data_IF_273317235895
#
_entry.id   IF_273317235895
#
_cell.length_a   1.000
_cell.length_b   1.000
_cell.length_c   1.000
_cell.angle_alpha   90.00
_cell.angle_beta   90.00
_cell.angle_gamma   90.00
#
_symmetry.space_group_name_H-M   'P 1'
#
loop_
_entity.id
_entity.type
_entity.pdbx_description
1 polymer ?
#
# COMPACT_ATOMS: atom_id res chain seq x y z
N UNK A 1 -29.49 -65.70 -6.84
CA UNK A 1 -28.82 -64.98 -6.10
C UNK A 1 -29.03 -63.61 -6.95
N UNK A 2 -29.42 -62.72 -6.75
CA UNK A 2 -29.46 -61.29 -7.49
C UNK A 2 -28.91 -60.11 -7.23
N UNK A 3 -27.43 -60.26 -7.13
CA UNK A 3 -26.78 -58.67 -6.65
C UNK A 3 -26.99 -57.36 -7.33
N UNK A 4 -28.15 -56.49 -5.96
CA UNK A 4 -27.88 -54.90 -6.66
C UNK A 4 -26.56 -54.43 -6.33
N UNK A 5 -26.56 -54.24 -7.46
CA UNK A 5 -25.42 -52.88 -7.57
C UNK A 5 -26.13 -51.50 -7.09
N UNK A 6 -26.01 -51.18 -6.10
CA UNK A 6 -26.39 -49.92 -6.00
C UNK A 6 -25.26 -48.92 -6.10
N UNK A 7 -25.48 -47.73 -7.25
CA UNK A 7 -25.14 -46.71 -7.56
C UNK A 7 -24.64 -45.33 -6.83
N UNK A 8 -24.01 -45.10 -5.95
CA UNK A 8 -24.50 -44.07 -5.05
C UNK A 8 -24.16 -42.78 -6.21
N UNK A 9 -24.84 -41.77 -6.37
CA UNK A 9 -24.21 -40.98 -7.08
C UNK A 9 -24.11 -39.96 -6.26
N UNK A 10 -22.55 -39.65 -6.01
CA UNK A 10 -22.09 -38.51 -5.08
C UNK A 10 -22.44 -37.09 -6.11
N UNK A 11 -23.20 -36.45 -6.12
CA UNK A 11 -22.94 -35.22 -7.26
C UNK A 11 -22.11 -33.97 -5.99
N UNK A 12 -21.06 -33.97 -6.48
CA UNK A 12 -20.20 -33.01 -6.33
C UNK A 12 -20.54 -31.97 -6.75
N UNK A 13 -21.32 -31.27 -5.18
CA UNK A 13 -21.40 -29.75 -5.97
C UNK A 13 -20.13 -28.85 -5.74
N UNK A 14 -19.79 -28.49 -7.13
CA UNK A 14 -18.84 -28.11 -7.39
C UNK A 14 -19.31 -26.87 -7.47
N UNK A 15 -18.91 -26.10 -6.39
CA UNK A 15 -18.81 -24.03 -6.44
C UNK A 15 -18.38 -23.40 -7.75
N UNK A 16 -18.81 -23.21 -8.72
CA UNK A 16 -18.78 -22.26 -9.39
C UNK A 16 -18.19 -21.03 -8.90
N UNK A 17 -16.72 -20.97 -9.51
CA UNK A 17 -16.56 -19.43 -9.19
C UNK A 17 -17.46 -18.40 -9.59
N UNK A 18 -18.03 -18.75 -10.51
CA UNK A 18 -19.13 -17.38 -11.02
C UNK A 18 -19.86 -17.12 -9.98
N UNK A 19 -20.57 -17.57 -9.07
CA UNK A 19 -21.51 -17.71 -8.38
C UNK A 19 -21.19 -16.60 -6.62
N UNK A 20 -20.34 -16.32 -6.80
CA UNK A 20 -20.49 -15.23 -5.81
C UNK A 20 -20.97 -14.09 -6.09
N UNK A 21 -21.95 -13.56 -5.52
CA UNK A 21 -23.10 -12.16 -5.69
C UNK A 21 -21.69 -11.38 -5.36
N UNK A 22 -21.73 -10.47 -6.63
CA UNK A 22 -20.86 -9.19 -6.78
C UNK A 22 -20.87 -8.51 -5.24
N UNK A 23 -20.10 -7.92 -4.12
CA UNK A 23 -20.41 -7.12 -3.09
C UNK A 23 -20.55 -6.42 -3.33
N UNK A 24 -21.62 -5.91 -2.74
CA UNK A 24 -22.22 -4.83 -2.91
C UNK A 24 -21.46 -3.66 -2.09
N UNK A 25 -20.37 -2.77 -3.22
CA UNK A 25 -19.52 -2.00 -2.02
C UNK A 25 -19.96 -0.50 -1.96
N UNK A 26 -20.97 -0.45 -2.54
CA UNK A 26 -21.98 0.65 -2.18
C UNK A 26 -22.51 1.22 -0.99
N UNK A 27 -21.53 2.25 -0.25
CA UNK A 27 -22.30 2.12 1.26
C UNK A 27 -21.41 2.07 2.24
N UNK A 28 -20.08 1.56 2.23
CA UNK A 28 -19.02 1.16 3.44
C UNK A 28 -18.70 3.09 4.09
N UNK A 29 -18.68 2.57 5.10
CA UNK A 29 -18.27 4.28 5.72
C UNK A 29 -16.69 4.59 5.17
N UNK A 30 -16.60 5.57 4.76
CA UNK A 30 -14.64 6.18 4.87
C UNK A 30 -14.03 5.16 6.04
N UNK A 31 -13.32 4.28 5.89
CA UNK A 31 -12.41 3.91 6.62
C UNK A 31 -10.60 3.90 6.69
N UNK A 32 -10.66 4.58 5.58
CA UNK A 32 -8.61 5.48 5.97
C UNK A 32 -9.15 6.99 6.22
N UNK A 33 -8.09 7.60 6.62
CA UNK A 33 -7.95 8.60 6.46
C UNK A 33 -6.71 8.53 5.56
N UNK A 34 -5.84 10.08 4.69
CA UNK A 34 -4.99 10.13 3.80
C UNK A 34 -4.28 11.68 3.66
N UNK A 35 -3.32 11.53 4.42
CA UNK A 35 -1.86 12.56 4.56
C UNK A 35 -1.46 12.84 3.22
N UNK A 36 -1.18 13.87 2.53
CA UNK A 36 -0.49 13.98 1.66
C UNK A 36 1.07 15.24 1.90
N UNK A 37 2.02 14.39 2.52
CA UNK A 37 3.08 15.41 3.05
C UNK A 37 4.04 15.73 1.30
N UNK A 38 3.36 14.73 0.71
CA UNK A 38 4.42 14.80 -0.70
C UNK A 38 4.28 17.24 -1.42
N UNK A 39 2.86 17.20 -0.82
CA UNK A 39 2.63 18.43 -1.06
C UNK A 39 3.69 19.69 -0.67
N UNK A 40 4.56 18.95 0.16
CA UNK A 40 5.26 20.04 1.62
C UNK A 40 6.86 20.23 0.80
N UNK A 41 7.19 19.74 -0.87
CA UNK A 41 8.45 19.94 -0.70
C UNK A 41 8.66 21.33 -0.90
N UNK A 42 8.16 22.77 -1.17
CA UNK A 42 9.14 23.51 -0.35
C UNK A 42 9.61 23.50 0.86
N UNK A 43 8.87 23.10 2.05
CA UNK A 43 9.62 22.77 2.75
C UNK A 43 10.72 21.76 3.45
N UNK A 44 11.61 21.32 2.33
CA UNK A 44 12.70 20.71 2.02
C UNK A 44 13.54 21.50 1.12
N UNK A 45 13.79 22.76 1.23
CA UNK A 45 14.12 23.44 0.38
C UNK A 45 15.96 23.38 0.85
N UNK A 46 16.04 23.49 2.63
CA UNK A 46 17.13 23.76 3.17
C UNK A 46 17.34 22.56 4.39
N UNK A 47 18.15 22.31 5.01
CA UNK A 47 18.61 21.62 5.90
C UNK A 47 17.68 21.76 7.31
N UNK A 48 17.87 22.86 7.66
CA UNK A 48 16.63 23.25 8.66
C UNK A 48 15.49 23.23 8.65
N UNK A 49 14.60 23.47 7.32
CA UNK A 49 13.39 23.30 6.71
C UNK A 49 13.44 22.14 6.75
N UNK A 50 13.56 20.96 6.11
CA UNK A 50 14.26 19.40 6.60
C UNK A 50 13.82 18.93 7.84
N UNK A 51 14.43 19.47 8.82
CA UNK A 51 14.72 19.43 10.41
C UNK A 51 13.28 19.54 10.50
N UNK A 52 12.70 20.82 10.42
CA UNK A 52 11.59 21.16 11.08
C UNK A 52 10.28 20.03 10.56
N UNK A 53 10.53 19.51 9.28
CA UNK A 53 9.24 19.05 8.45
C UNK A 53 9.78 17.71 9.25
N UNK A 54 10.88 16.86 9.83
CA UNK A 54 10.68 15.47 10.31
C UNK A 54 10.02 16.08 11.83
N UNK A 55 10.66 16.90 12.85
CA UNK A 55 10.37 17.22 13.77
C UNK A 55 7.94 17.52 14.45
N UNK A 56 8.28 17.99 12.80
CA UNK A 56 6.52 17.98 12.68
C UNK A 56 5.99 17.16 12.04
N UNK A 57 6.46 16.11 12.05
CA UNK A 57 5.86 14.97 11.72
C UNK A 57 6.68 13.49 12.01
N UNK A 58 7.14 13.50 13.40
CA UNK A 58 8.12 12.74 13.80
C UNK A 58 7.25 11.28 14.01
N UNK A 59 6.06 11.45 14.37
CA UNK A 59 5.64 10.39 14.87
C UNK A 59 4.86 9.54 13.68
N UNK A 60 5.43 10.04 12.65
CA UNK A 60 5.32 9.04 10.89
C UNK A 60 6.20 9.08 10.57
N UNK A 61 6.95 10.03 10.18
CA UNK A 61 8.43 9.94 9.64
C UNK A 61 9.82 9.68 10.46
N UNK A 62 9.72 9.66 11.82
CA UNK A 62 10.82 8.67 12.72
C UNK A 62 11.01 7.36 12.49
N UNK A 63 9.52 6.35 12.10
CA UNK A 63 9.47 5.36 11.91
C UNK A 63 9.65 4.71 10.22
N UNK A 64 9.58 5.56 9.69
CA UNK A 64 9.64 5.56 8.46
C UNK A 64 10.89 5.52 7.97
N UNK A 65 11.96 6.78 8.17
CA UNK A 65 13.05 6.51 8.40
C UNK A 65 14.20 6.24 8.99
N UNK A 66 13.57 5.45 10.18
CA UNK A 66 14.18 4.60 10.87
C UNK A 66 15.11 5.33 11.73
N UNK A 67 14.62 6.51 12.28
CA UNK A 67 15.23 7.48 13.26
C UNK A 67 14.55 7.07 14.54
N UNK A 68 15.92 6.58 14.86
CA UNK A 68 16.09 6.17 16.73
C UNK A 68 16.82 7.51 17.51
N UNK A 69 16.23 7.74 18.25
CA UNK A 69 17.25 8.12 19.81
C UNK A 69 18.85 7.69 20.13
N UNK A 70 19.41 7.91 18.99
CA UNK A 70 21.32 7.08 18.96
C UNK A 70 22.13 7.94 18.60
N UNK A 71 23.02 7.35 19.20
CA UNK A 71 24.38 8.18 18.88
C UNK A 71 24.45 8.63 17.75
N UNK A 72 24.31 8.02 16.50
CA UNK A 72 24.57 8.64 15.44
C UNK A 72 23.87 9.30 14.52
N UNK A 73 22.72 10.57 15.46
CA UNK A 73 20.94 10.73 15.04
C UNK A 73 21.99 11.74 13.70
N UNK A 74 22.81 12.67 13.71
CA UNK A 74 23.25 13.92 12.54
C UNK A 74 23.83 12.94 11.48
N UNK A 75 24.41 12.49 12.12
CA UNK A 75 25.10 11.35 10.08
C UNK A 75 23.62 10.68 9.64
N UNK A 76 22.54 10.24 10.33
CA UNK A 76 21.31 9.41 9.48
C UNK A 76 20.60 10.58 8.95
N UNK A 77 20.37 11.37 9.48
CA UNK A 77 19.54 12.74 8.98
C UNK A 77 20.24 13.13 7.91
N UNK A 78 21.68 13.38 7.80
CA UNK A 78 22.44 13.75 7.10
C UNK A 78 22.55 13.15 5.68
N UNK A 79 22.24 11.99 6.04
CA UNK A 79 21.98 10.79 4.59
C UNK A 79 20.56 10.86 4.32
N UNK A 80 19.48 10.94 5.00
CA UNK A 80 18.37 11.39 4.58
C UNK A 80 18.15 12.54 4.41
N UNK A 81 18.45 13.18 4.43
CA UNK A 81 18.76 14.75 3.56
C UNK A 81 19.45 14.73 2.14
N UNK A 82 20.13 13.90 2.00
CA UNK A 82 21.27 13.88 0.69
C UNK A 82 19.98 13.33 -0.40
N UNK A 83 19.14 12.35 0.30
CA UNK A 83 18.22 11.93 -0.88
C UNK A 83 17.80 12.49 -1.46
N UNK A 84 16.85 14.26 -0.54
CA UNK A 84 16.15 14.94 -1.06
C UNK A 84 16.62 16.15 -1.85
N UNK A 85 17.70 16.43 -0.96
CA UNK A 85 18.75 17.78 -1.65
C UNK A 85 19.95 16.99 -2.53
N UNK A 86 19.14 16.74 -3.91
CA UNK A 86 19.81 16.39 -5.16
C UNK A 86 18.97 16.68 -6.49
N UNK A 87 19.97 16.94 -7.06
CA UNK A 87 19.69 17.19 -8.89
C UNK A 87 18.49 16.87 -9.54
N UNK A 88 18.54 15.30 -9.06
CA UNK A 88 17.71 14.60 -9.78
C UNK A 88 15.93 14.37 -8.70
N UNK A 89 16.06 14.91 -7.39
CA UNK A 89 14.59 14.44 -6.79
C UNK A 89 13.73 15.76 -7.24
N UNK A 90 14.08 16.78 -7.70
CA UNK A 90 13.11 17.81 -8.81
C UNK A 90 12.17 17.12 -9.87
N UNK A 91 12.68 15.93 -10.48
CA UNK A 91 12.46 15.76 -11.84
C UNK A 91 11.97 14.24 -11.13
N UNK A 92 12.25 13.52 -10.04
CA UNK A 92 11.14 12.57 -9.31
C UNK A 92 10.33 13.04 -8.91
N UNK A 93 10.24 14.27 -8.07
CA UNK A 93 9.00 14.98 -7.30
C UNK A 93 7.29 15.23 -8.78
N UNK A 94 8.36 15.87 -10.11
CA UNK A 94 7.37 16.18 -11.22
C UNK A 94 6.86 14.82 -11.56
N UNK A 95 7.36 13.68 -12.06
CA UNK A 95 6.83 12.53 -12.49
C UNK A 95 6.33 11.95 -11.26
N UNK A 96 6.39 11.94 -10.00
CA UNK A 96 5.30 11.48 -9.17
C UNK A 96 3.76 12.32 -9.23
N UNK A 97 3.80 13.70 -9.38
CA UNK A 97 2.97 14.39 -9.75
C UNK A 97 2.22 14.23 -11.20
N UNK A 98 2.93 13.58 -12.37
CA UNK A 98 2.53 13.30 -13.02
C UNK A 98 1.43 12.21 -13.31
N UNK A 99 2.37 10.89 -12.65
CA UNK A 99 1.42 9.97 -12.37
C UNK A 99 0.34 9.69 -11.76
N UNK A 100 0.58 10.29 -10.04
CA UNK A 100 -0.61 10.45 -9.47
C UNK A 100 -1.37 11.46 -8.94
N UNK A 101 -0.88 12.78 -9.34
CA UNK A 101 -1.66 14.05 -9.15
C UNK A 101 -3.19 14.31 -9.43
N UNK A 102 -3.34 13.74 -10.83
CA UNK A 102 -4.53 14.24 -11.04
C UNK A 102 -5.88 12.67 -10.61
N UNK A 103 -5.07 11.63 -10.14
CA UNK A 103 -6.12 10.15 -9.58
C UNK A 103 -6.24 10.74 -8.52
N UNK A 104 -7.89 10.51 -8.74
CA UNK A 104 -9.21 10.68 -7.94
C UNK A 104 -9.20 9.37 -7.45
N UNK A 105 -9.15 9.09 -6.25
CA UNK A 105 -9.64 7.44 -5.44
C UNK A 105 -8.62 6.81 -5.49
N UNK A 106 -7.33 7.28 -5.54
CA UNK A 106 -6.13 6.54 -5.45
C UNK A 106 -6.32 5.03 -4.54
N UNK A 107 -6.79 5.65 -3.32
CA UNK A 107 -6.66 4.25 -2.36
C UNK A 107 -7.89 3.82 -2.09
N UNK A 108 -8.75 3.94 -3.14
CA UNK A 108 -10.23 3.16 -2.57
C UNK A 108 -10.21 1.81 -2.57
N UNK A 109 -9.48 1.16 -3.37
CA UNK A 109 -9.15 -0.73 -3.16
C UNK A 109 -9.11 -0.44 -1.42
N UNK A 110 -7.99 -0.20 -0.88
CA UNK A 110 -7.61 -0.12 0.57
C UNK A 110 -9.11 0.14 1.14
N UNK A 111 -9.43 1.16 1.14
CA UNK A 111 -10.94 2.04 1.82
C UNK A 111 -11.58 0.38 1.44
N UNK A 112 -12.18 0.15 0.27
CA UNK A 112 -13.32 -1.21 0.13
C UNK A 112 -12.65 -2.15 1.20
N UNK A 113 -11.52 -2.71 0.97
CA UNK A 113 -11.03 -3.66 1.57
C UNK A 113 -10.90 -3.99 3.48
N UNK A 114 -10.71 -2.71 3.78
CA UNK A 114 -11.20 -2.24 5.13
C UNK A 114 -12.40 -2.37 5.78
N UNK A 115 -12.74 -1.86 4.49
CA UNK A 115 -14.52 -1.64 5.13
C UNK A 115 -15.18 -3.13 5.40
N UNK A 116 -14.65 -4.44 3.49
CA UNK A 116 -15.25 -5.54 4.22
C UNK A 116 -14.64 -6.29 5.63
N UNK A 117 -13.30 -6.30 5.54
CA UNK A 117 -12.94 -6.70 6.60
C UNK A 117 -13.53 -5.97 8.25
N UNK A 118 -13.93 -4.61 8.21
CA UNK A 118 -14.20 -3.86 9.49
C UNK A 118 -16.14 -4.73 9.31
N UNK A 119 -16.52 -4.97 8.55
CA UNK A 119 -18.27 -5.53 8.41
C UNK A 119 -17.96 -7.22 8.60
N UNK A 120 -17.42 -7.72 8.59
CA UNK A 120 -17.31 -9.55 9.13
C UNK A 120 -16.10 -9.53 10.35
N UNK A 121 -15.38 -8.63 10.46
CA UNK A 121 -14.31 -8.64 12.05
C UNK A 121 -15.04 -8.00 13.10
N UNK A 122 -14.42 -8.64 14.56
CA UNK A 122 -14.67 -8.15 15.74
C UNK A 122 -14.23 -6.83 15.48
N UNK A 123 -12.72 -7.00 14.94
CA UNK A 123 -11.55 -6.01 15.60
C UNK A 123 -12.19 -5.01 14.47
N UNK A 124 -12.07 -3.49 14.68
CA UNK A 124 -12.14 -2.53 13.53
C UNK A 124 -10.97 -2.25 13.19
N UNK A 125 -10.48 -1.96 12.21
CA UNK A 125 -9.13 -1.21 11.86
C UNK A 125 -9.77 0.32 10.90
N UNK A 126 -9.10 1.07 11.41
CA UNK A 126 -8.68 2.58 11.06
C UNK A 126 -7.41 3.10 10.53
N UNK A 127 -6.87 2.74 9.72
CA UNK A 127 -5.64 2.99 8.83
C UNK A 127 -5.52 4.13 8.39
N UNK A 128 -4.38 4.91 8.96
CA UNK A 128 -4.10 6.58 7.95
C UNK A 128 -2.95 6.33 7.52
N UNK A 129 -2.98 6.77 6.52
CA UNK A 129 -1.99 6.65 4.85
C UNK A 129 -1.31 8.10 5.12
N UNK A 130 0.06 8.24 4.94
CA UNK A 130 0.82 9.56 4.71
C UNK A 130 1.31 8.90 3.54
N UNK A 131 1.38 10.28 2.40
CA UNK A 131 2.31 9.69 1.02
C UNK A 131 3.17 10.78 1.55
N UNK A 132 4.23 10.39 0.59
CA UNK A 132 5.82 11.54 0.69
C UNK A 132 6.50 10.76 -0.82
N UNK A 133 7.27 11.50 -0.68
CA UNK A 133 8.62 11.10 -1.65
C UNK A 133 9.77 11.29 -0.94
N UNK A 134 10.34 9.89 -0.77
CA UNK A 134 11.58 9.77 -0.09
C UNK A 134 12.87 9.95 -0.29
N UNK A 135 13.01 9.44 -1.79
CA UNK A 135 14.03 9.80 -2.25
C UNK A 135 14.78 8.01 -2.63
N UNK A 136 13.25 6.84 -2.52
CA UNK A 136 13.61 5.80 -2.92
C UNK A 136 14.13 5.34 -1.23
N UNK A 137 13.77 5.82 -0.26
CA UNK A 137 14.73 5.12 1.39
C UNK A 137 13.44 4.21 1.74
N UNK A 138 12.57 4.15 1.43
CA UNK A 138 11.42 3.39 1.77
C UNK A 138 9.92 3.30 0.88
N UNK A 139 9.76 2.16 0.65
CA UNK A 139 8.82 1.47 -0.27
C UNK A 139 7.12 1.70 0.97
N UNK A 140 7.15 0.86 1.81
CA UNK A 140 6.25 1.17 2.33
C UNK A 140 6.29 0.64 3.80
N UNK A 141 5.72 1.44 5.07
CA UNK A 141 6.27 1.65 6.55
C UNK A 141 4.53 1.04 7.13
N UNK A 142 4.72 0.38 8.08
CA UNK A 142 3.36 0.10 8.93
C UNK A 142 3.90 0.47 10.10
N UNK A 143 3.37 1.50 10.97
CA UNK A 143 3.46 1.48 12.83
C UNK A 143 2.28 1.51 13.28
N UNK A 144 1.74 0.53 13.58
CA UNK A 144 0.53 0.60 14.44
C UNK A 144 -0.53 0.93 13.29
N UNK A 145 -1.59 1.67 13.21
CA UNK A 145 -2.52 1.90 12.29
C UNK A 145 -1.74 2.89 11.51
N UNK A 146 -0.42 3.41 11.43
CA UNK A 146 -0.29 4.59 10.26
C UNK A 146 0.39 3.79 9.43
N UNK A 147 0.49 4.16 7.79
CA UNK A 147 1.17 3.15 6.82
C UNK A 147 1.97 4.60 6.09
N UNK A 148 3.15 4.68 6.14
CA UNK A 148 3.71 5.48 5.53
C UNK A 148 3.87 4.99 4.11
N UNK A 149 4.06 5.54 2.93
CA UNK A 149 3.88 5.18 1.24
C UNK A 149 4.96 6.08 0.88
N UNK A 150 5.94 5.43 0.50
CA UNK A 150 7.46 6.32 -0.65
C UNK A 150 6.77 6.19 -2.10
N UNK A 151 5.71 6.74 -2.03
CA UNK A 151 4.82 6.08 -3.28
C UNK A 151 5.39 6.61 -4.96
N UNK A 152 6.90 7.31 -5.01
CA UNK A 152 7.66 6.92 -5.95
C UNK A 152 8.15 5.77 -6.64
N UNK A 153 7.95 4.92 -5.37
CA UNK A 153 8.54 3.19 -5.82
C UNK A 153 7.67 3.00 -6.81
N UNK A 154 6.38 2.92 -6.81
CA UNK A 154 5.04 3.21 -7.59
C UNK A 154 5.18 3.48 -8.91
N UNK A 155 5.49 4.67 -9.50
CA UNK A 155 6.00 4.88 -11.02
C UNK A 155 5.49 3.83 -11.68
N UNK A 156 5.21 4.09 -12.57
CA UNK A 156 4.78 3.25 -13.80
C UNK A 156 6.18 2.76 -14.63
N UNK A 157 6.44 1.46 -15.22
CA UNK A 157 7.52 0.68 -15.77
C UNK A 157 8.21 1.47 -16.57
N UNK A 158 7.79 2.36 -17.31
CA UNK A 158 8.34 2.86 -17.82
C UNK A 158 9.46 4.01 -17.48
N UNK A 159 8.84 4.24 -16.59
CA UNK A 159 9.57 5.52 -15.31
C UNK A 159 11.06 5.16 -15.48
N UNK A 160 12.10 6.23 -15.87
CA UNK A 160 13.72 6.42 -15.93
C UNK A 160 13.47 6.10 -14.13
N UNK A 161 12.88 6.45 -13.24
CA UNK A 161 13.46 6.30 -11.73
C UNK A 161 12.88 5.02 -11.86
N UNK A 162 13.82 4.30 -10.91
CA UNK A 162 13.08 2.95 -10.61
C UNK A 162 14.87 2.74 -9.18
N UNK A 163 13.93 2.05 -8.25
CA UNK A 163 14.63 1.50 -6.82
C UNK A 163 15.68 0.80 -7.37
N UNK A 164 17.43 1.18 -6.82
CA UNK A 164 18.43 0.54 -7.33
C UNK A 164 18.40 -0.88 -6.49
N UNK A 165 19.31 -1.66 -6.80
CA UNK A 165 20.07 -2.98 -6.62
C UNK A 165 18.45 -4.31 -5.95
N UNK A 166 17.41 -3.86 -6.59
CA UNK A 166 16.23 -4.79 -6.13
C UNK A 166 15.74 -5.82 -7.40
N UNK A 167 15.99 -6.88 -7.46
CA UNK A 167 15.71 -8.40 -8.26
C UNK A 167 14.60 -7.88 -8.96
N UNK A 168 14.72 -8.23 -10.20
CA UNK A 168 13.40 -7.97 -11.46
C UNK A 168 12.45 -7.97 -10.77
N UNK A 169 11.82 -9.42 -10.22
CA UNK A 169 10.96 -9.74 -9.58
C UNK A 169 10.16 -9.19 -8.76
N UNK A 170 10.70 -7.83 -8.27
CA UNK A 170 10.62 -7.22 -7.20
C UNK A 170 10.08 -6.13 -7.57
N UNK A 171 11.03 -5.66 -8.81
CA UNK A 171 10.64 -4.74 -9.55
C UNK A 171 9.17 -4.60 -10.49
N UNK A 172 9.13 -5.39 -10.98
CA UNK A 172 7.43 -5.53 -11.65
C UNK A 172 6.10 -5.71 -10.62
N UNK A 173 6.53 -5.63 -9.43
CA UNK A 173 5.32 -5.19 -8.46
C UNK A 173 5.66 -3.84 -7.86
N UNK A 174 6.42 -2.68 -8.45
CA UNK A 174 6.87 -1.66 -8.14
C UNK A 174 5.84 -1.10 -9.40
N UNK A 175 4.32 -1.35 -9.92
CA UNK A 175 3.68 -0.10 -10.46
C UNK A 175 2.47 -0.12 -9.76
N UNK A 176 2.28 1.42 -10.38
CA UNK A 176 0.73 1.68 -9.90
C UNK A 176 -0.69 0.98 -9.85
N UNK A 177 -0.71 -0.57 -10.45
CA UNK A 177 -1.45 -1.29 -10.68
C UNK A 177 -1.58 -2.34 -8.83
N UNK A 178 -0.08 -2.79 -8.75
CA UNK A 178 0.07 -3.29 -7.43
C UNK A 178 0.49 -2.63 -6.15
N UNK A 179 0.24 -1.14 -5.97
CA UNK A 179 0.34 -0.07 -5.40
C UNK A 179 -0.43 -0.53 -4.10
N UNK A 180 -1.61 -0.44 -4.24
CA UNK A 180 -2.74 -0.90 -3.25
C UNK A 180 -2.75 -2.24 -2.68
N UNK A 181 -2.28 -3.03 -3.63
CA UNK A 181 -2.28 -4.75 -3.06
C UNK A 181 -0.50 -4.82 -1.69
N UNK A 182 0.34 -4.19 -2.79
CA UNK A 182 1.32 -3.79 -1.85
C UNK A 182 0.90 -3.41 -0.31
N UNK A 183 0.48 -2.07 0.11
CA UNK A 183 -0.04 -1.58 1.12
C UNK A 183 -0.63 -2.71 1.65
N UNK A 184 -1.84 -2.97 1.38
CA UNK A 184 -2.85 -4.10 2.43
C UNK A 184 -2.16 -5.32 2.09
N UNK A 185 -1.03 -6.06 1.71
CA UNK A 185 -0.24 -7.05 2.34
C UNK A 185 0.58 -6.50 3.26
N UNK A 186 1.40 -5.38 3.14
CA UNK A 186 2.70 -4.53 4.31
C UNK A 186 0.93 -5.07 5.66
N UNK A 187 0.14 -3.95 5.86
CA UNK A 187 -0.62 -3.92 6.51
C UNK A 187 -0.73 -5.23 7.46
N UNK A 188 -1.74 -5.83 6.36
CA UNK A 188 -2.30 -6.97 7.14
C UNK A 188 -1.10 -7.93 7.83
N UNK A 189 -0.15 -8.20 7.52
CA UNK A 189 0.97 -9.04 7.56
C UNK A 189 1.56 -8.55 8.97
N UNK A 190 1.98 -6.55 9.38
CA UNK A 190 2.27 -6.80 10.54
C UNK A 190 1.40 -6.85 11.47
N UNK A 191 -0.04 -6.90 11.28
CA UNK A 191 -0.97 -6.86 12.54
C UNK A 191 -1.05 -8.27 13.19
N UNK A 192 -0.56 -9.27 12.41
CA UNK A 192 -0.50 -10.55 12.62
C UNK A 192 -2.33 -10.96 12.61
N UNK A 193 -3.05 -10.58 11.60
CA UNK A 193 -4.44 -10.26 11.13
C UNK A 193 -4.51 -12.04 10.65
N UNK A 194 -3.10 -12.04 9.91
CA UNK A 194 -3.47 -13.60 8.91
C UNK A 194 -3.36 -14.92 10.23
N UNK A 195 -4.12 -15.21 11.05
CA UNK A 195 -4.25 -16.54 10.99
C UNK A 195 -4.46 -17.74 10.45
N UNK A 196 -4.17 -18.85 10.44
CA UNK A 196 -4.42 -19.39 9.15
C UNK A 196 -6.12 -19.18 8.81
N UNK A 197 -6.87 -19.49 9.45
CA UNK A 197 -8.46 -19.13 8.68
C UNK A 197 -8.33 -17.64 8.31
N UNK A 198 -7.81 -16.62 8.31
CA UNK A 198 -8.19 -15.11 7.65
C UNK A 198 -6.98 -15.21 6.37
N UNK A 199 -6.01 -16.05 5.98
CA UNK A 199 -5.14 -16.05 5.26
C UNK A 199 -6.23 -16.60 3.61
N UNK A 200 -6.89 -17.68 3.67
CA UNK A 200 -7.92 -17.30 2.12
C UNK A 200 -8.45 -16.22 2.15
N UNK A 201 -9.11 -15.19 3.04
CA UNK A 201 -9.85 -14.01 2.90
C UNK A 201 -8.97 -13.21 2.63
N UNK A 202 -7.58 -13.10 3.06
CA UNK A 202 -6.78 -11.69 2.49
C UNK A 202 -6.48 -12.16 1.19
N UNK A 203 -5.86 -13.27 0.37
CA UNK A 203 -5.47 -13.95 -0.08
C UNK A 203 -6.67 -13.65 -1.33
N UNK A 204 -8.13 -13.51 -0.97
CA UNK A 204 -8.97 -13.51 -1.90
C UNK A 204 -9.60 -11.76 -2.05
N UNK A 205 -9.26 -10.88 -0.97
CA UNK A 205 -9.33 -9.49 -1.22
C UNK A 205 -7.53 -9.17 -2.00
N UNK A 206 -7.02 -9.90 -1.72
CA UNK A 206 -5.31 -9.25 -2.32
C UNK A 206 -5.87 -9.35 -3.96
N UNK A 207 -6.53 -10.72 -4.38
CA UNK A 207 -7.19 -11.09 -5.66
C UNK A 207 -7.91 -10.18 -6.14
N UNK A 208 -8.77 -9.77 -5.78
CA UNK A 208 -9.88 -8.95 -5.77
C UNK A 208 -9.31 -7.45 -6.17
N UNK A 209 -8.69 -7.07 -5.18
CA UNK A 209 -8.15 -5.62 -5.84
C UNK A 209 -6.79 -5.81 -7.31
N UNK A 210 -6.17 -6.80 -7.89
CA UNK A 210 -5.74 -7.24 -8.19
C UNK A 210 -6.59 -7.22 -9.96
N UNK A 211 -7.49 -8.18 -9.60
CA UNK A 211 -8.23 -8.11 -10.59
C UNK A 211 -9.21 -7.22 -11.24
N UNK A 212 -9.81 -6.32 -10.52
CA UNK A 212 -10.63 -5.05 -10.42
C UNK A 212 -10.01 -3.77 -10.93
N UNK A 213 -8.29 -3.95 -10.60
CA UNK A 213 -7.38 -3.12 -11.81
C UNK A 213 -7.81 -2.28 -13.17
N UNK A 214 -8.28 -3.12 -13.70
CA UNK A 214 -8.72 -3.16 -15.21
C UNK A 214 -10.06 -2.60 -15.58
N UNK A 215 -10.85 -2.72 -14.55
CA UNK A 215 -12.10 -2.16 -14.85
C UNK A 215 -12.35 -0.53 -14.64
N UNK A 216 -11.34 0.35 -13.34
CA UNK A 216 -11.48 1.55 -13.15
C UNK A 216 -10.40 2.67 -13.64
N UNK A 217 -9.46 1.95 -14.22
CA UNK A 217 -8.96 2.56 -15.92
C UNK A 217 -9.71 3.03 -16.77
N UNK A 218 -10.73 2.42 -17.44
CA UNK A 218 -11.73 2.55 -18.32
C UNK A 218 -13.18 3.42 -17.92
N UNK A 219 -12.92 4.06 -16.25
CA UNK A 219 -14.01 4.98 -16.39
C UNK A 219 -13.80 6.15 -15.72
#
# INVERSE_FOLDING_TARGET
MKFILSFFFISLFSCSPNNCPPLNIKGYPKNIQVNYLINDKEKLGSKNDFLNYLENNKNVLYPFYEIEDTFNLDFKINNIYSLVDNEYFDSLYYDVKDEFGSKKNLFLKIDNSIGIYNSTSKKQLNPQITVLISGFYNDVVVDKENIVLGIEYFLSKENKYKPRDLPSYILERYTPEYMNSTILSTYFSQYNIIDETNKTMLNEMISFSKNNSKLILDA
#
